data_IF_218303623591
#
_entry.id   IF_218303623591
#
_cell.length_a   1.000
_cell.length_b   1.000
_cell.length_c   1.000
_cell.angle_alpha   90.00
_cell.angle_beta   90.00
_cell.angle_gamma   90.00
#
_symmetry.space_group_name_H-M   'P 1'
#
loop_
_entity.id
_entity.type
_entity.pdbx_description
1 polymer ?
#
# COMPACT_ATOMS: atom_id res chain seq x y z
N UNK A 1 -33.56 -13.06 -5.18
CA UNK A 1 -32.38 -12.77 -4.87
C UNK A 1 -30.83 -12.98 -5.80
N UNK A 2 -30.75 -11.95 -6.58
CA UNK A 2 -29.42 -11.73 -7.47
C UNK A 2 -28.16 -12.08 -6.77
N UNK A 3 -27.10 -13.22 -6.12
CA UNK A 3 -25.89 -13.34 -5.52
C UNK A 3 -25.70 -12.17 -6.56
N UNK A 4 -24.98 -11.48 -6.32
CA UNK A 4 -23.98 -10.58 -7.32
C UNK A 4 -22.45 -11.70 -6.91
N UNK A 5 -21.94 -12.28 -7.82
CA UNK A 5 -20.77 -13.39 -7.97
C UNK A 5 -20.42 -12.10 -7.97
N UNK A 6 -19.47 -12.09 -6.43
CA UNK A 6 -18.16 -11.67 -5.90
C UNK A 6 -17.67 -12.64 -6.53
N UNK A 7 -16.85 -12.04 -8.10
CA UNK A 7 -15.91 -12.23 -8.42
C UNK A 7 -14.67 -12.47 -7.35
N UNK A 8 -14.08 -13.61 -6.96
CA UNK A 8 -13.16 -13.99 -6.20
C UNK A 8 -11.92 -13.26 -6.97
N UNK A 9 -11.32 -12.03 -6.94
CA UNK A 9 -10.32 -11.14 -7.47
C UNK A 9 -9.39 -11.50 -6.50
N UNK A 10 -8.24 -11.94 -6.30
CA UNK A 10 -6.94 -11.42 -4.92
C UNK A 10 -6.26 -10.39 -5.34
N UNK A 11 -7.27 -9.39 -5.31
CA UNK A 11 -6.53 -8.33 -5.24
C UNK A 11 -5.61 -7.61 -3.73
N UNK A 12 -4.35 -7.27 -3.82
CA UNK A 12 -3.88 -6.49 -2.89
C UNK A 12 -3.38 -5.37 -2.70
N UNK A 13 -3.78 -4.56 -1.43
CA UNK A 13 -3.85 -3.10 -2.05
C UNK A 13 -1.49 -3.61 -1.50
N UNK A 14 -0.49 -2.75 -1.89
CA UNK A 14 0.85 -2.65 -1.74
C UNK A 14 1.42 -1.61 -2.01
N UNK A 15 2.51 -1.23 -1.24
CA UNK A 15 3.72 0.00 -1.77
C UNK A 15 4.67 -0.79 -2.48
N UNK A 16 4.75 -0.03 -3.94
CA UNK A 16 5.90 -0.24 -4.54
C UNK A 16 7.04 0.85 -4.11
N UNK A 17 8.45 0.48 -3.82
CA UNK A 17 9.54 1.43 -4.37
C UNK A 17 10.29 1.23 -5.49
N UNK A 18 10.52 2.33 -5.90
CA UNK A 18 11.61 2.47 -7.08
C UNK A 18 12.89 2.65 -6.95
N UNK A 19 13.99 1.28 -7.12
CA UNK A 19 14.99 1.51 -6.19
C UNK A 19 15.89 2.34 -7.50
N UNK A 20 15.63 3.01 -8.68
CA UNK A 20 15.80 3.99 -9.12
C UNK A 20 16.14 5.40 -8.87
N UNK A 21 14.73 6.02 -8.85
CA UNK A 21 14.05 7.03 -8.51
C UNK A 21 14.27 7.52 -6.76
N UNK A 22 15.13 8.18 -6.60
CA UNK A 22 15.25 8.47 -5.43
C UNK A 22 14.15 9.04 -4.72
N UNK A 23 13.08 8.26 -3.60
CA UNK A 23 12.58 9.16 -2.61
C UNK A 23 10.94 9.00 -3.22
N UNK A 24 10.61 8.22 -4.01
CA UNK A 24 9.62 8.05 -4.63
C UNK A 24 8.74 6.65 -4.06
N UNK A 25 7.50 6.21 -3.61
CA UNK A 25 6.82 5.36 -3.37
C UNK A 25 5.21 4.93 -4.26
N UNK A 26 4.97 4.16 -5.38
CA UNK A 26 3.94 3.70 -5.43
C UNK A 26 3.11 3.02 -4.44
N UNK A 27 1.51 3.72 -4.16
CA UNK A 27 0.72 3.11 -4.22
C UNK A 27 -0.47 2.70 -5.37
N UNK A 28 -0.74 1.63 -4.86
CA UNK A 28 -1.84 0.58 -6.13
C UNK A 28 -1.59 -0.82 -5.26
N UNK A 29 -2.40 -1.96 -6.50
CA UNK A 29 -2.72 -3.09 -6.05
C UNK A 29 -1.98 -3.88 -6.83
N UNK A 30 -1.91 -5.17 -6.59
CA UNK A 30 -1.81 -6.38 -7.00
C UNK A 30 -2.64 -7.06 -7.42
N UNK A 31 -3.27 -7.55 -8.68
CA UNK A 31 -4.33 -8.87 -9.15
C UNK A 31 -3.09 -10.02 -9.47
N UNK A 32 -3.47 -10.91 -8.06
CA UNK A 32 -2.84 -11.85 -8.00
C UNK A 32 -2.85 -13.03 -8.89
N UNK A 33 -3.95 -13.36 -9.95
CA UNK A 33 -4.43 -13.98 -10.90
C UNK A 33 -4.12 -13.37 -12.25
N UNK A 34 -3.54 -12.46 -12.09
CA UNK A 34 -3.39 -11.74 -13.34
C UNK A 34 -1.54 -11.36 -13.32
N UNK A 35 -0.88 -11.14 -12.09
CA UNK A 35 0.40 -11.02 -12.39
C UNK A 35 0.19 -9.34 -12.25
N UNK A 36 -0.63 -8.42 -12.94
CA UNK A 36 -0.77 -7.25 -12.69
C UNK A 36 -0.70 -6.24 -11.57
N UNK A 37 0.43 -5.14 -11.98
CA UNK A 37 0.30 -4.38 -11.09
C UNK A 37 -0.53 -2.60 -11.53
N UNK A 38 -1.20 -2.32 -10.53
CA UNK A 38 -1.66 -1.12 -11.31
C UNK A 38 -1.30 0.17 -9.95
N UNK A 39 -0.55 1.21 -10.43
CA UNK A 39 -0.25 2.27 -9.32
C UNK A 39 -1.26 3.28 -9.35
N UNK A 40 -1.71 3.57 -8.76
CA UNK A 40 -2.93 4.43 -8.42
C UNK A 40 -2.38 5.98 -8.03
N UNK A 41 -1.65 6.14 -7.03
CA UNK A 41 -0.77 7.08 -6.42
C UNK A 41 0.61 7.15 -6.06
N UNK A 42 1.27 8.29 -6.45
CA UNK A 42 2.73 8.58 -5.65
C UNK A 42 2.85 9.09 -4.58
N UNK A 43 3.48 8.71 -3.48
CA UNK A 43 3.72 9.12 -2.36
C UNK A 43 5.17 9.33 -1.91
N UNK A 44 5.91 10.27 -0.97
CA UNK A 44 6.86 10.24 -0.39
C UNK A 44 7.27 9.39 0.61
N UNK A 45 8.93 8.27 0.15
CA UNK A 45 9.46 7.83 1.00
C UNK A 45 9.37 7.74 2.08
N UNK A 46 9.90 9.22 3.39
CA UNK A 46 9.65 9.31 4.37
C UNK A 46 8.22 9.47 5.28
N UNK A 47 6.98 9.66 4.45
CA UNK A 47 6.18 9.40 4.74
C UNK A 47 5.09 8.44 5.15
N UNK A 48 6.03 7.32 4.42
CA UNK A 48 5.26 6.07 4.37
C UNK A 48 6.55 5.16 4.94
N UNK A 49 7.79 5.33 5.06
CA UNK A 49 8.08 4.50 5.74
C UNK A 49 9.36 3.30 4.82
N UNK A 50 10.23 4.17 4.05
CA UNK A 50 11.30 3.74 3.49
C UNK A 50 11.36 2.13 2.59
N UNK A 51 10.60 1.85 1.96
CA UNK A 51 10.44 0.49 0.96
C UNK A 51 11.84 -0.02 0.37
N UNK A 52 12.78 1.09 0.03
CA UNK A 52 13.72 0.38 -0.46
C UNK A 52 14.68 -0.19 0.12
N UNK A 53 14.75 -0.37 1.71
CA UNK A 53 15.68 -1.09 2.41
C UNK A 53 15.38 -2.68 2.39
N UNK A 54 14.00 -3.26 2.13
CA UNK A 54 13.54 -4.40 1.94
C UNK A 54 12.66 -4.74 0.83
N UNK A 55 13.27 -5.07 0.08
CA UNK A 55 12.07 -5.46 -1.66
C UNK A 55 11.02 -6.35 -0.88
N UNK A 56 9.83 -5.46 -0.98
CA UNK A 56 8.38 -6.32 -0.98
C UNK A 56 8.14 -5.91 0.99
N UNK A 57 8.55 -4.92 1.30
CA UNK A 57 7.79 -5.03 3.13
C UNK A 57 6.89 -4.09 3.39
N UNK A 58 6.25 -3.57 2.44
CA UNK A 58 4.84 -2.92 3.09
C UNK A 58 3.46 -4.14 2.60
N UNK A 59 3.44 -4.91 2.91
CA UNK A 59 2.27 -4.92 2.99
C UNK A 59 0.84 -4.72 3.81
N UNK A 60 -0.18 -4.51 3.51
CA UNK A 60 -1.38 -4.06 4.35
C UNK A 60 -1.46 -4.89 5.36
N UNK A 61 -1.34 -3.99 6.27
CA UNK A 61 -1.40 -4.97 7.42
C UNK A 61 -3.00 -5.54 8.01
N UNK A 62 -4.19 -4.32 7.78
CA UNK A 62 -5.45 -4.50 7.74
C UNK A 62 -6.33 -3.66 6.13
N UNK A 63 -7.08 -3.85 6.14
CA UNK A 63 -8.39 -2.99 4.63
C UNK A 63 -9.58 -3.05 6.07
N UNK A 64 -10.12 -1.22 5.82
CA UNK A 64 -10.88 -1.35 6.77
C UNK A 64 -11.91 -0.69 5.07
N UNK A 65 -13.35 -1.45 4.79
CA UNK A 65 -13.76 -1.27 3.42
C UNK A 65 -15.16 -0.04 3.99
N UNK A 66 -15.26 -0.46 5.28
CA UNK A 66 -16.38 0.95 5.70
C UNK A 66 -16.02 2.31 5.91
N UNK A 67 -14.82 2.79 5.76
CA UNK A 67 -13.94 4.02 5.85
C UNK A 67 -12.89 4.17 4.49
N UNK A 68 -12.89 3.05 3.61
CA UNK A 68 -11.79 3.14 2.89
C UNK A 68 -10.71 3.47 2.87
N UNK A 69 -9.96 2.53 4.04
CA UNK A 69 -8.77 2.64 4.74
C UNK A 69 -7.95 1.76 4.73
N UNK A 70 -6.42 1.60 4.17
CA UNK A 70 -5.48 0.36 4.46
C UNK A 70 -4.49 0.97 5.03
N UNK A 71 -4.64 -0.05 6.18
CA UNK A 71 -3.38 0.14 7.47
C UNK A 71 -2.00 -0.12 6.68
N UNK A 72 -0.96 0.40 6.40
CA UNK A 72 0.35 -0.20 5.94
C UNK A 72 1.35 -0.07 6.50
N UNK A 73 1.75 -1.02 7.71
CA UNK A 73 3.13 -0.99 8.36
C UNK A 73 4.29 -0.84 7.72
N UNK A 74 5.37 -0.16 7.97
CA UNK A 74 6.82 -0.70 8.01
C UNK A 74 7.55 -0.25 8.77
N UNK A 75 9.00 -0.48 8.52
CA UNK A 75 9.79 -0.19 9.72
C UNK A 75 10.88 0.41 8.85
N UNK A 76 11.01 2.04 9.19
CA UNK A 76 11.54 3.14 8.83
C UNK A 76 13.24 2.95 9.00
N UNK A 77 13.68 3.87 8.55
CA UNK A 77 15.42 3.82 8.49
C UNK A 77 15.96 3.80 10.32
N UNK A 78 15.61 4.47 11.08
CA UNK A 78 16.13 4.00 12.64
C UNK A 78 15.53 2.65 13.23
N UNK A 79 14.80 1.59 12.34
CA UNK A 79 14.46 0.53 13.03
C UNK A 79 13.17 0.75 13.96
N UNK A 80 12.54 1.73 13.54
CA UNK A 80 10.84 2.24 14.50
C UNK A 80 9.72 1.89 13.05
N UNK A 81 8.91 0.77 14.16
CA UNK A 81 8.07 0.37 12.64
C UNK A 81 6.97 1.67 13.20
N UNK A 82 6.67 2.44 11.67
CA UNK A 82 5.55 3.30 11.62
C UNK A 82 4.48 2.64 10.63
N UNK A 83 3.09 3.71 11.25
CA UNK A 83 1.75 2.85 10.66
C UNK A 83 1.07 3.78 10.13
N UNK A 84 1.44 4.00 8.64
CA UNK A 84 0.55 4.66 7.76
C UNK A 84 -1.07 4.57 7.27
N UNK A 85 -1.52 5.27 7.04
CA UNK A 85 -3.48 5.42 7.31
C UNK A 85 -2.81 5.72 5.42
N UNK A 86 -3.68 5.33 4.26
CA UNK A 86 -4.02 5.65 3.08
C UNK A 86 -5.59 5.43 2.36
N UNK A 87 -6.23 6.35 2.04
CA UNK A 87 -7.52 6.08 1.15
C UNK A 87 -7.25 4.91 0.15
N UNK A 88 -7.68 3.88 0.47
CA UNK A 88 -7.94 2.81 -0.76
C UNK A 88 -8.12 3.25 -1.93
N UNK A 89 -9.13 3.64 -1.84
CA UNK A 89 -9.53 4.28 -3.37
C UNK A 89 -8.55 5.62 -4.49
N UNK A 90 -8.06 6.41 -3.49
CA UNK A 90 -7.48 7.45 -3.88
C UNK A 90 -5.96 7.53 -4.03
N UNK A 91 -5.33 6.55 -2.81
CA UNK A 91 -3.64 6.22 -2.40
C UNK A 91 -3.47 7.19 -1.87
N UNK A 92 -4.53 7.91 -1.31
CA UNK A 92 -3.91 9.26 -1.04
C UNK A 92 -3.08 8.80 0.89
N UNK A 93 -2.48 9.22 1.00
CA UNK A 93 -1.94 9.57 2.99
C UNK A 93 -2.72 10.53 3.41
N UNK A 94 -3.47 9.56 4.39
CA UNK A 94 -4.12 10.68 5.55
C UNK A 94 -3.11 10.88 6.69
N UNK A 95 -2.41 10.12 7.19
CA UNK A 95 -1.64 9.98 8.64
C UNK A 95 -0.64 9.12 8.74
N UNK A 96 0.35 8.90 9.16
CA UNK A 96 1.39 8.44 9.47
C UNK A 96 1.48 8.18 11.08
N UNK A 97 1.98 7.56 12.19
CA UNK A 97 2.10 7.05 13.39
C UNK A 97 3.54 6.89 13.51
N UNK A 98 4.41 7.45 14.16
CA UNK A 98 5.90 7.18 14.26
C UNK A 98 6.25 6.46 15.93
#
# INVERSE_FOLDING_TARGET
ICKSKQEDQHVIHALFGDRTQNDIVYYGFVDLDKSEYNIINTLKVDDVGNPRKRKYQILPSAYDPSNDIVFMSAINDQNKIILSLINATTGILLHTFD
#
